data_IF_830585362551
#
_entry.id   IF_830585362551
#
_cell.length_a   1.000
_cell.length_b   1.000
_cell.length_c   1.000
_cell.angle_alpha   90.00
_cell.angle_beta   90.00
_cell.angle_gamma   90.00
#
_symmetry.space_group_name_H-M   'P 1'
#
loop_
_entity.id
_entity.type
_entity.pdbx_description
1 polymer ?
#
# COMPACT_ATOMS: atom_id res chain seq x y z
N UNK A 1 -0.45 -11.53 18.67
CA UNK A 1 -1.06 -10.76 19.51
C UNK A 1 -0.18 -9.57 20.12
N UNK A 2 0.18 -8.71 19.63
CA UNK A 2 1.00 -7.62 20.20
C UNK A 2 0.34 -6.51 21.45
N UNK A 3 0.98 -5.94 22.25
CA UNK A 3 0.33 -5.42 23.51
C UNK A 3 -0.60 -4.05 23.26
N UNK A 4 -0.63 -3.71 21.75
CA UNK A 4 -2.22 -2.72 21.68
C UNK A 4 -3.01 -3.41 21.08
N UNK A 5 -3.18 -4.68 21.20
CA UNK A 5 -3.89 -5.71 20.93
C UNK A 5 -3.43 -6.11 19.13
N UNK A 6 -3.07 -5.49 18.82
CA UNK A 6 -3.12 -6.31 17.04
C UNK A 6 -2.44 -7.07 16.57
N UNK A 7 -3.18 -8.14 16.06
CA UNK A 7 -2.98 -9.72 15.56
C UNK A 7 -1.88 -9.39 14.12
N UNK A 8 -0.83 -9.86 14.19
CA UNK A 8 -0.17 -10.07 12.96
C UNK A 8 0.77 -11.08 12.89
N UNK A 9 0.85 -11.64 11.82
CA UNK A 9 1.67 -13.08 11.50
C UNK A 9 2.87 -12.82 10.92
N UNK A 10 3.69 -14.10 11.19
CA UNK A 10 4.72 -13.88 11.20
C UNK A 10 5.40 -15.67 10.66
N UNK A 11 6.62 -15.52 10.03
CA UNK A 11 7.39 -16.83 9.95
C UNK A 11 7.77 -17.43 11.06
N UNK A 12 8.48 -18.71 10.99
CA UNK A 12 8.92 -19.20 12.16
C UNK A 12 10.55 -18.18 12.52
N UNK A 13 11.20 -17.35 11.94
CA UNK A 13 12.14 -16.04 11.82
C UNK A 13 11.93 -15.12 12.46
N UNK A 14 10.50 -14.91 12.56
CA UNK A 14 10.13 -13.47 12.72
C UNK A 14 9.82 -12.83 11.63
N UNK A 15 9.99 -12.97 10.81
CA UNK A 15 10.05 -12.42 9.62
C UNK A 15 8.41 -12.24 9.11
N UNK A 16 7.98 -10.77 8.88
CA UNK A 16 6.89 -11.03 8.78
C UNK A 16 6.09 -11.47 7.31
N UNK A 17 5.09 -11.87 7.40
CA UNK A 17 4.11 -12.28 6.42
C UNK A 17 3.19 -11.38 5.24
N UNK A 18 3.19 -10.37 5.70
CA UNK A 18 1.99 -9.23 5.48
C UNK A 18 3.53 -8.50 4.54
N UNK A 19 3.05 -8.45 3.17
CA UNK A 19 3.59 -7.26 2.40
C UNK A 19 2.70 -5.29 3.29
N UNK A 20 4.26 -4.34 2.99
CA UNK A 20 4.15 -3.41 3.78
C UNK A 20 3.09 -2.90 2.36
N UNK A 21 2.89 -3.22 1.48
CA UNK A 21 2.35 -2.22 0.78
C UNK A 21 1.09 -2.83 0.47
N UNK A 22 -0.48 -2.64 -0.39
CA UNK A 22 -0.98 -2.89 -1.20
C UNK A 22 -0.65 -2.47 -2.34
N UNK A 23 -1.03 -3.04 -3.29
CA UNK A 23 -0.51 -2.88 -4.80
C UNK A 23 -1.69 -2.00 -5.43
N UNK A 24 -2.86 -2.05 -4.96
CA UNK A 24 -4.19 -1.54 -5.81
C UNK A 24 -4.94 -0.50 -4.84
N UNK A 25 -4.72 0.90 -4.66
CA UNK A 25 -5.61 1.45 -3.22
C UNK A 25 -7.23 1.56 -3.63
N UNK A 26 -7.15 1.13 -4.34
CA UNK A 26 -9.35 0.96 -5.09
C UNK A 26 -9.65 -0.51 -5.41
N UNK A 27 -10.56 -0.70 -4.74
CA UNK A 27 -11.07 -1.97 -4.81
C UNK A 27 -11.92 -1.90 -6.48
N UNK A 28 -12.01 -3.15 -7.29
CA UNK A 28 -12.51 -3.17 -8.58
C UNK A 28 -12.49 -2.00 -9.53
N UNK A 29 -11.30 -1.19 -9.70
CA UNK A 29 -11.38 0.07 -10.35
C UNK A 29 -10.23 -0.82 -11.79
N UNK A 30 -10.50 0.08 -12.84
CA UNK A 30 -9.85 -0.10 -14.20
C UNK A 30 -8.18 0.25 -14.15
N UNK A 31 -7.28 -0.05 -14.66
CA UNK A 31 -6.71 0.83 -14.84
C UNK A 31 -6.51 1.48 -16.28
N UNK A 32 -6.15 3.32 -16.29
CA UNK A 32 -7.09 3.81 -17.27
C UNK A 32 -5.57 4.59 -18.06
N UNK A 33 -5.01 4.59 -17.03
CA UNK A 33 -3.39 5.48 -17.61
C UNK A 33 -2.33 4.87 -16.79
N UNK A 34 -1.04 4.25 -17.65
CA UNK A 34 0.20 3.55 -16.85
C UNK A 34 1.25 4.40 -16.35
N UNK A 35 1.80 4.21 -15.56
CA UNK A 35 3.19 5.11 -15.36
C UNK A 35 4.24 5.19 -16.50
N UNK A 36 4.12 5.98 -17.11
CA UNK A 36 5.63 6.38 -18.41
C UNK A 36 6.29 7.27 -17.75
N UNK A 37 7.95 7.03 -18.31
CA UNK A 37 9.09 7.81 -18.10
C UNK A 37 8.78 9.36 -19.44
N UNK A 38 7.88 9.14 -20.06
CA UNK A 38 8.24 10.00 -21.29
C UNK A 38 8.38 9.49 -22.37
N UNK A 39 8.05 8.61 -23.28
CA UNK A 39 8.06 8.40 -24.44
C UNK A 39 7.84 9.30 -24.95
N UNK A 40 8.46 10.13 -26.45
CA UNK A 40 8.33 10.92 -27.37
C UNK A 40 7.14 10.60 -28.27
N UNK A 41 5.82 11.10 -28.45
CA UNK A 41 4.47 10.50 -28.96
C UNK A 41 5.06 10.91 -30.15
N UNK A 42 5.20 10.10 -31.23
CA UNK A 42 5.65 10.04 -32.71
C UNK A 42 5.06 11.35 -33.33
N UNK A 43 3.75 11.33 -32.94
CA UNK A 43 2.60 12.86 -34.09
C UNK A 43 2.85 14.11 -32.84
N UNK A 44 3.00 14.37 -31.86
CA UNK A 44 3.05 15.61 -31.28
C UNK A 44 3.93 16.07 -30.54
N UNK A 45 5.19 15.51 -30.92
CA UNK A 45 6.52 15.66 -30.43
C UNK A 45 6.67 16.37 -29.13
N UNK A 46 5.23 16.05 -28.19
CA UNK A 46 5.38 16.25 -26.90
C UNK A 46 5.84 14.82 -26.07
N UNK A 47 6.69 14.86 -25.21
CA UNK A 47 7.13 14.19 -24.10
C UNK A 47 5.94 14.48 -22.83
N UNK A 48 5.07 13.63 -22.90
CA UNK A 48 4.39 13.73 -21.62
C UNK A 48 5.06 12.46 -20.36
N UNK A 49 5.51 13.04 -19.66
CA UNK A 49 5.75 11.81 -18.40
C UNK A 49 4.26 11.64 -17.65
N UNK A 50 4.24 10.35 -17.46
CA UNK A 50 3.05 9.87 -16.48
C UNK A 50 3.75 9.64 -15.27
N UNK A 51 3.58 10.33 -14.32
CA UNK A 51 4.44 9.98 -12.91
C UNK A 51 3.67 9.31 -12.32
N UNK A 52 2.93 8.69 -12.36
CA UNK A 52 1.84 7.34 -11.53
C UNK A 52 0.65 6.42 -12.32
N UNK A 53 -0.16 6.16 -11.79
CA UNK A 53 -1.22 5.64 -12.09
C UNK A 53 -2.39 5.63 -11.95
N UNK A 54 -3.14 5.82 -13.12
CA UNK A 54 -4.92 6.53 -13.11
C UNK A 54 -5.82 4.82 -12.94
N UNK A 55 -6.68 5.24 -12.21
CA UNK A 55 -7.13 3.92 -11.58
C UNK A 55 -9.11 4.77 -12.01
N UNK A 56 -9.67 3.92 -12.67
CA UNK A 56 -10.75 4.51 -13.01
C UNK A 56 -12.11 3.87 -12.20
N UNK A 57 -12.32 4.82 -11.74
CA UNK A 57 -13.80 4.14 -10.51
C UNK A 57 -15.03 5.30 -10.76
N UNK A 58 -16.21 4.54 -10.20
CA UNK A 58 -17.15 5.67 -10.36
C UNK A 58 -16.64 7.06 -8.53
N UNK A 59 -17.20 7.96 -9.02
CA UNK A 59 -17.14 8.64 -8.08
C UNK A 59 -17.91 8.45 -6.89
N UNK A 60 -17.01 8.71 -5.79
CA UNK A 60 -17.30 8.30 -4.79
C UNK A 60 -16.85 6.80 -3.77
N UNK A 61 -16.08 6.33 -4.68
CA UNK A 61 -15.39 5.01 -4.43
C UNK A 61 -14.30 5.17 -3.64
N UNK A 62 -14.52 4.20 -2.14
CA UNK A 62 -13.33 4.53 -0.93
C UNK A 62 -11.87 4.11 -2.22
N UNK A 63 -10.75 4.84 -1.15
CA UNK A 63 -9.44 5.20 -1.92
C UNK A 63 -9.12 4.64 -0.10
N UNK A 64 -7.97 3.54 -0.32
CA UNK A 64 -7.33 2.88 0.92
C UNK A 64 -5.82 3.61 1.17
N UNK A 65 -5.40 4.07 1.96
CA UNK A 65 -4.05 4.28 2.25
C UNK A 65 -3.10 2.31 1.29
N UNK A 66 -2.19 2.62 0.84
CA UNK A 66 -1.19 1.64 0.47
C UNK A 66 -0.58 0.59 1.53
N UNK A 67 -0.22 1.53 2.65
CA UNK A 67 0.11 1.24 3.54
C UNK A 67 0.62 1.59 4.82
N UNK A 68 1.14 1.08 5.70
CA UNK A 68 0.72 2.44 7.39
C UNK A 68 1.98 3.48 6.93
N UNK A 69 1.19 4.83 7.67
CA UNK A 69 2.23 5.82 7.37
C UNK A 69 1.85 7.04 8.15
N UNK A 70 2.21 8.56 7.83
CA UNK A 70 1.99 9.81 8.25
C UNK A 70 1.23 10.22 7.42
N UNK A 71 0.26 10.73 7.03
CA UNK A 71 -0.48 11.65 6.52
C UNK A 71 1.12 13.50 6.51
N UNK A 72 0.87 13.55 5.72
CA UNK A 72 1.96 14.51 5.14
C UNK A 72 0.96 16.16 4.71
N UNK A 73 0.13 15.23 4.12
CA UNK A 73 -0.89 16.48 3.33
C UNK A 73 -2.03 15.89 3.30
N UNK A 74 -3.16 16.34 3.54
CA UNK A 74 -4.68 16.62 3.43
C UNK A 74 -5.21 17.89 3.06
N UNK A 75 -5.57 17.81 1.70
CA UNK A 75 -5.53 19.06 0.88
C UNK A 75 -5.55 19.54 -0.53
N UNK A 76 -5.58 20.79 -0.75
CA UNK A 76 -5.26 21.40 -2.53
C UNK A 76 -4.23 21.28 -2.84
N UNK A 77 -3.68 20.60 -3.68
CA UNK A 77 -2.82 20.98 -4.25
C UNK A 77 -2.39 21.01 -5.76
N UNK A 78 -2.79 22.23 -6.31
CA UNK A 78 -2.57 22.47 -7.71
C UNK A 78 -3.49 21.76 -8.61
N UNK A 79 -2.91 21.49 -9.82
CA UNK A 79 -3.50 20.55 -10.71
C UNK A 79 -3.78 18.91 -9.97
N UNK A 80 -3.11 18.11 -9.03
CA UNK A 80 -3.39 17.25 -8.29
C UNK A 80 -5.07 17.49 -7.83
N UNK A 81 -5.64 18.94 -7.35
CA UNK A 81 -7.07 18.92 -7.00
C UNK A 81 -6.52 18.31 -5.37
N UNK A 82 -7.92 18.07 -5.06
CA UNK A 82 -7.90 17.20 -3.24
C UNK A 82 -6.62 16.30 -3.37
N UNK A 83 -5.36 16.30 -2.45
CA UNK A 83 -4.54 15.56 -2.81
C UNK A 83 -4.71 14.90 -0.95
N UNK A 84 -4.08 13.67 -0.50
CA UNK A 84 -3.43 13.01 0.04
C UNK A 84 -2.18 12.76 0.14
N UNK A 85 -1.25 12.91 0.83
CA UNK A 85 0.31 12.56 0.92
C UNK A 85 0.29 11.61 2.09
N UNK A 86 0.95 10.40 2.14
CA UNK A 86 1.92 10.11 3.19
C UNK A 86 2.91 9.45 2.85
N UNK A 87 3.64 9.47 4.33
CA UNK A 87 4.99 9.00 4.24
C UNK A 87 5.07 7.82 5.48
N UNK A 88 5.61 6.74 4.27
CA UNK A 88 5.73 5.28 5.12
C UNK A 88 7.03 5.02 5.37
N UNK A 89 7.50 5.19 6.56
CA UNK A 89 8.93 5.47 7.31
C UNK A 89 9.57 6.29 6.32
N UNK A 90 11.00 5.71 5.97
CA UNK A 90 12.09 7.11 5.64
C UNK A 90 11.94 7.12 4.01
N UNK A 91 11.73 6.04 3.90
CA UNK A 91 11.89 6.19 2.31
C UNK A 91 11.02 6.02 1.19
N UNK A 92 9.76 5.87 1.26
CA UNK A 92 8.68 5.25 0.55
C UNK A 92 7.65 6.51 1.11
N UNK A 93 6.61 7.09 -0.06
CA UNK A 93 5.79 8.41 -0.37
C UNK A 93 4.80 7.80 -0.99
N UNK A 94 3.13 7.91 -0.79
CA UNK A 94 2.58 7.69 -1.99
C UNK A 94 1.61 8.68 -1.57
N UNK A 95 0.76 8.91 -2.82
CA UNK A 95 0.03 10.33 -3.40
C UNK A 95 -1.11 9.72 -3.89
N UNK A 96 -2.35 10.32 -3.72
CA UNK A 96 -3.45 10.15 -3.94
C UNK A 96 -4.07 11.15 -4.26
N UNK A 97 -4.39 11.51 -5.62
CA UNK A 97 -4.97 12.96 -6.12
C UNK A 97 -6.58 12.67 -6.49
N UNK A 98 -7.03 14.26 -7.16
CA UNK A 98 -8.42 13.65 -8.03
C UNK A 98 -9.42 13.66 -6.47
N UNK A 99 -9.23 13.97 -5.14
CA UNK A 99 -10.22 13.39 -4.56
C UNK A 99 -11.18 14.43 -4.67
N UNK A 100 -12.44 13.29 -4.31
CA UNK A 100 -13.84 14.25 -3.91
C UNK A 100 -13.58 14.86 -2.66
N UNK A 101 -12.92 14.06 -1.39
CA UNK A 101 -13.11 14.51 0.24
C UNK A 101 -11.82 13.71 0.44
N UNK A 102 -11.92 13.86 1.71
CA UNK A 102 -11.14 13.31 2.61
C UNK A 102 -12.33 12.24 3.81
N UNK A 103 -11.42 11.46 4.53
CA UNK A 103 -12.27 10.38 4.85
C UNK A 103 -12.06 10.97 6.33
N UNK A 104 -12.81 10.70 7.21
CA UNK A 104 -13.44 11.34 8.76
C UNK A 104 -11.97 10.95 9.59
N UNK A 105 -11.38 11.97 9.77
CA UNK A 105 -9.98 12.32 11.08
C UNK A 105 -8.88 12.05 9.90
N UNK A 106 -8.49 11.94 8.16
CA UNK A 106 -7.54 12.05 7.89
C UNK A 106 -7.07 13.32 8.01
N UNK A 107 -5.93 13.77 8.28
CA UNK A 107 -5.64 15.61 7.80
C UNK A 107 -4.20 14.89 8.16
N UNK A 108 -3.74 16.40 7.71
CA UNK A 108 -2.17 16.22 8.30
C UNK A 108 -1.70 16.21 9.59
N UNK A 109 -0.93 15.32 9.41
CA UNK A 109 0.18 14.77 10.82
C UNK A 109 -0.98 13.25 11.53
N UNK A 110 -2.09 13.09 10.81
CA UNK A 110 -2.53 11.57 11.50
C UNK A 110 -1.81 10.59 10.95
N UNK A 111 -1.90 9.70 11.40
CA UNK A 111 -1.50 8.28 11.71
C UNK A 111 -2.64 7.30 10.82
N UNK A 112 -2.06 6.78 9.59
CA UNK A 112 -3.15 6.27 8.89
C UNK A 112 -2.51 4.30 8.80
N UNK A 113 -3.37 3.56 8.79
CA UNK A 113 -3.37 2.21 8.69
C UNK A 113 -3.02 1.29 7.33
N UNK A 114 -2.51 0.36 6.47
CA UNK A 114 -2.50 -0.26 5.39
C UNK A 114 -4.14 -0.52 5.05
N UNK A 115 -4.54 -0.19 4.19
CA UNK A 115 -6.29 -0.32 3.48
C UNK A 115 -7.02 0.32 4.47
N UNK A 116 -6.34 1.27 5.09
CA UNK A 116 -7.35 2.17 5.96
C UNK A 116 -8.15 3.35 4.77
N UNK A 117 -9.22 3.63 4.39
CA UNK A 117 -10.31 4.39 3.69
C UNK A 117 -9.65 5.81 4.10
N UNK A 118 -9.00 6.47 3.33
CA UNK A 118 -8.34 7.56 3.34
C UNK A 118 -9.10 8.92 3.10
N UNK A 119 -9.86 8.54 1.84
CA UNK A 119 -10.99 9.48 0.88
C UNK A 119 -11.74 9.20 -0.06
N UNK A 120 -12.33 10.13 -0.75
CA UNK A 120 -13.68 8.97 -2.14
C UNK A 120 -12.74 9.47 -3.53
N UNK A 121 -12.75 8.77 -4.31
CA UNK A 121 -12.58 9.44 -5.81
C UNK A 121 -13.33 10.44 -6.30
N UNK A 122 -12.93 11.43 -6.45
CA UNK A 122 -13.41 12.52 -7.36
C UNK A 122 -13.31 12.98 -8.76
N UNK A 123 -13.16 14.54 -9.45
CA UNK A 123 -12.88 14.77 -10.57
C UNK A 123 -12.04 16.41 -10.10
N UNK A 124 -11.55 16.42 -8.63
CA UNK A 124 -11.21 17.91 -8.29
C UNK A 124 -10.01 17.67 -9.03
N UNK A 125 -8.99 19.18 -9.36
CA UNK A 125 -8.15 19.53 -10.53
C UNK A 125 -8.33 19.61 -11.66
N UNK A 126 -6.85 19.15 -12.31
CA UNK A 126 -7.31 18.63 -14.10
C UNK A 126 -7.52 17.04 -13.46
N UNK A 127 -8.45 16.75 -14.06
CA UNK A 127 -9.16 15.67 -14.36
C UNK A 127 -10.47 15.89 -15.23
N UNK A 128 -10.61 15.02 -16.19
CA UNK A 128 -10.98 15.28 -17.35
C UNK A 128 -12.35 13.78 -16.89
N UNK A 129 -12.52 12.76 -15.75
CA UNK A 129 -13.83 11.80 -15.00
C UNK A 129 -13.02 11.77 -13.92
N UNK A 130 -14.06 11.20 -13.62
CA UNK A 130 -14.09 10.18 -11.98
C UNK A 130 -12.76 9.39 -12.23
N UNK A 131 -11.39 9.54 -11.57
CA UNK A 131 -10.35 8.69 -11.25
C UNK A 131 -9.58 9.00 -9.83
N UNK A 132 -8.62 8.17 -9.84
CA UNK A 132 -7.48 7.59 -8.87
C UNK A 132 -6.52 7.98 -9.92
N UNK A 133 -5.49 9.62 -9.58
CA UNK A 133 -4.36 9.40 -9.50
C UNK A 133 -3.36 8.99 -8.85
N UNK A 134 -2.51 8.14 -8.55
CA UNK A 134 -1.58 7.48 -7.73
C UNK A 134 -0.46 7.51 -8.09
N UNK A 135 0.88 7.89 -6.78
CA UNK A 135 2.37 8.15 -7.27
C UNK A 135 2.61 7.22 -6.53
N UNK A 136 3.39 6.29 -6.45
CA UNK A 136 4.54 5.78 -5.56
C UNK A 136 6.27 6.24 -5.92
N UNK A 137 6.53 6.61 -4.37
CA UNK A 137 7.71 7.06 -4.71
C UNK A 137 8.79 6.38 -4.00
N UNK A 138 10.24 6.29 -3.68
CA UNK A 138 11.23 5.50 -3.09
C UNK A 138 12.39 6.16 -3.33
N UNK A 139 13.03 6.94 -2.40
CA UNK A 139 13.61 7.93 -1.63
C UNK A 139 13.60 9.29 -2.88
N UNK A 140 12.39 9.30 -2.88
CA UNK A 140 12.12 10.89 -3.48
C UNK A 140 11.77 10.81 -4.95
N UNK A 141 12.24 9.51 -6.20
CA UNK A 141 12.04 9.25 -7.03
C UNK A 141 10.70 8.50 -7.51
N UNK A 142 9.97 8.79 -8.26
CA UNK A 142 8.85 8.15 -8.98
C UNK A 142 9.03 7.16 -9.50
N UNK A 143 8.09 5.51 -9.27
CA UNK A 143 8.52 4.46 -9.67
C UNK A 143 7.49 4.04 -10.18
N UNK A 144 7.06 2.80 -10.95
CA UNK A 144 5.82 2.45 -11.34
C UNK A 144 5.41 1.52 -10.32
N UNK A 145 4.28 1.71 -10.33
CA UNK A 145 4.04 0.80 -8.82
C UNK A 145 3.23 -0.78 -9.10
N UNK A 146 2.73 -0.60 -10.09
CA UNK A 146 2.30 -2.03 -11.03
C UNK A 146 4.11 -2.95 -11.10
N UNK A 147 4.81 -2.68 -11.78
CA UNK A 147 6.26 -2.69 -11.77
C UNK A 147 6.81 -3.26 -10.45
N UNK A 148 7.10 -2.77 -9.41
CA UNK A 148 7.41 -2.84 -8.27
C UNK A 148 7.35 -4.21 -7.31
N UNK A 149 9.01 -4.57 -7.48
CA UNK A 149 8.60 -5.88 -5.80
C UNK A 149 8.24 -4.74 -4.73
N UNK A 150 7.04 -5.05 -3.84
CA UNK A 150 6.69 -4.40 -2.74
C UNK A 150 7.28 -5.27 -1.62
N UNK A 151 7.90 -4.37 -0.87
CA UNK A 151 8.85 -4.89 0.24
C UNK A 151 7.35 -5.45 1.22
N UNK A 152 8.47 -6.26 2.33
CA UNK A 152 7.70 -6.72 3.27
C UNK A 152 7.64 -6.46 4.33
N UNK A 153 6.44 -6.07 5.44
CA UNK A 153 6.12 -5.41 6.60
C UNK A 153 7.19 -5.45 7.49
N UNK A 154 7.65 -4.34 8.37
CA UNK A 154 8.84 -4.83 9.43
C UNK A 154 8.73 -5.77 10.06
N UNK A 155 9.51 -6.93 10.27
CA UNK A 155 9.91 -7.50 11.16
C UNK A 155 9.10 -7.58 12.55
N UNK A 156 8.89 -8.83 13.48
CA UNK A 156 8.83 -8.82 15.01
C UNK A 156 9.79 -8.12 15.82
N UNK A 157 9.30 -7.18 16.28
CA UNK A 157 10.46 -5.77 17.44
C UNK A 157 11.39 -7.34 18.18
N UNK A 158 12.64 -6.65 17.63
CA UNK A 158 13.26 -7.33 18.61
C UNK A 158 13.21 -7.37 19.86
N UNK A 159 12.04 -6.79 21.07
CA UNK A 159 11.91 -6.73 22.08
C UNK A 159 10.96 -7.58 22.47
N UNK A 160 9.73 -7.83 21.26
CA UNK A 160 9.14 -9.33 21.28
C UNK A 160 9.47 -10.60 20.86
N UNK A 161 10.74 -10.52 20.28
CA UNK A 161 11.30 -11.98 19.99
C UNK A 161 11.48 -12.82 20.66
N UNK A 162 11.62 -12.98 21.82
CA UNK A 162 11.80 -13.95 22.88
C UNK A 162 10.34 -14.46 23.60
N UNK A 163 9.25 -13.64 23.43
CA UNK A 163 8.01 -14.07 23.52
C UNK A 163 6.80 -14.90 22.75
N UNK A 164 7.58 -14.44 21.31
CA UNK A 164 6.86 -14.65 19.69
C UNK A 164 7.61 -16.37 19.96
N UNK A 165 9.31 -16.14 19.82
CA UNK A 165 9.82 -17.32 20.20
C UNK A 165 9.10 -19.03 21.38
N UNK A 166 8.92 -18.56 22.07
CA UNK A 166 8.20 -19.13 23.33
C UNK A 166 6.82 -19.62 22.54
N UNK A 167 6.08 -19.06 22.55
CA UNK A 167 4.61 -19.20 21.82
C UNK A 167 5.07 -20.29 20.46
N UNK A 168 6.28 -19.83 19.29
CA UNK A 168 6.02 -20.33 18.04
C UNK A 168 6.04 -21.97 17.82
N UNK A 169 7.64 -21.68 19.01
CA UNK A 169 8.37 -23.01 18.98
C UNK A 169 7.00 -24.32 18.92
N UNK A 170 6.69 -24.45 20.21
CA UNK A 170 5.80 -25.67 20.69
C UNK A 170 4.58 -25.95 19.38
N UNK A 171 4.18 -24.81 18.84
CA UNK A 171 3.28 -24.98 17.63
C UNK A 171 4.33 -25.29 16.63
N UNK A 172 5.57 -24.90 16.35
CA UNK A 172 5.84 -25.44 14.78
C UNK A 172 6.56 -26.55 15.10
N UNK A 173 6.89 -27.12 16.53
CA UNK A 173 7.19 -28.44 16.64
C UNK A 173 6.26 -29.84 16.30
N UNK A 174 5.42 -29.49 16.60
CA UNK A 174 3.89 -30.33 16.70
C UNK A 174 3.44 -30.11 15.21
N UNK A 175 3.30 -29.16 14.68
CA UNK A 175 3.64 -29.08 13.07
C UNK A 175 4.10 -29.94 12.00
N UNK A 176 5.54 -30.15 12.83
CA UNK A 176 6.49 -30.81 12.03
C UNK A 176 6.25 -32.82 12.74
N UNK A 177 5.87 -32.66 13.78
CA UNK A 177 5.41 -34.03 13.79
C UNK A 177 3.88 -34.25 12.92
N UNK A 178 3.40 -33.60 13.27
CA UNK A 178 2.09 -34.19 12.35
C UNK A 178 2.28 -34.57 10.83
N UNK A 179 3.03 -33.35 10.17
CA UNK A 179 3.67 -33.33 8.77
C UNK A 179 4.25 -34.92 8.72
N UNK A 180 5.19 -35.55 9.82
CA UNK A 180 6.06 -36.87 9.41
C UNK A 180 5.15 -37.77 9.60
N UNK A 181 4.33 -37.61 10.46
CA UNK A 181 2.93 -38.80 10.63
C UNK A 181 2.51 -38.73 9.02
N UNK A 182 1.72 -38.02 8.28
CA UNK A 182 1.06 -37.37 7.59
C UNK A 182 2.07 -38.41 5.94
N UNK A 183 3.20 -37.69 6.29
CA UNK A 183 4.22 -38.59 5.29
C UNK A 183 4.33 -40.15 5.01
N UNK A 184 4.57 -40.32 6.60
CA UNK A 184 4.50 -41.86 6.16
C UNK A 184 3.67 -42.60 6.27
N UNK A 185 2.46 -42.41 6.53
CA UNK A 185 0.81 -42.70 5.87
C UNK A 185 0.70 -42.93 4.29
N UNK A 186 1.54 -41.76 3.75
CA UNK A 186 1.17 -41.97 2.32
C UNK A 186 2.24 -42.62 1.75
N UNK A 187 2.96 -43.45 2.64
CA UNK A 187 4.32 -44.51 1.94
C UNK A 187 3.76 -45.69 2.21
N UNK A 188 2.55 -46.01 2.50
CA UNK A 188 1.84 -47.13 2.46
C UNK A 188 0.71 -47.65 1.57
#
# INVERSE_FOLDING_TARGET
TSKDGTTSYYNADGTSMRKAFIRTPVDFARISSRFSNGRKHPILNKIRAHKGVDYAAPHGTPIKSAGDGKVLLAGRKGGYGNTVIIQHGQRYRTLYAHMQGFAKGVRNGSTVKQGQIIGYIGTTGLSTGPHLHYEFQVDGVHVDPLGLKLPMADPIAKSEMPRFMQQSQPLMARMDEERATMLALNRQ
#
